data_IF_628946249987
#
_entry.id   IF_628946249987
#
_cell.length_a   1.000
_cell.length_b   1.000
_cell.length_c   1.000
_cell.angle_alpha   90.00
_cell.angle_beta   90.00
_cell.angle_gamma   90.00
#
_symmetry.space_group_name_H-M   'P 1'
#
loop_
_entity.id
_entity.type
_entity.pdbx_description
1 polymer ?
#
# COMPACT_ATOMS: atom_id res chain seq x y z
N UNK A 1 -35.84 13.94 24.14
CA UNK A 1 -37.06 13.80 23.27
C UNK A 1 -36.63 12.26 22.79
N UNK A 2 -36.87 10.89 22.70
CA UNK A 2 -36.75 10.13 22.13
C UNK A 2 -37.74 10.15 21.08
N UNK A 3 -37.05 10.00 19.63
CA UNK A 3 -37.95 9.97 18.61
C UNK A 3 -37.41 8.14 18.27
N UNK A 4 -37.93 7.51 18.67
CA UNK A 4 -38.28 6.08 18.55
C UNK A 4 -38.80 5.87 17.27
N UNK A 5 -37.63 5.93 15.90
CA UNK A 5 -38.01 5.38 14.77
C UNK A 5 -37.99 3.62 15.17
N UNK A 6 -38.85 3.07 15.78
CA UNK A 6 -38.94 2.04 16.16
C UNK A 6 -38.74 0.57 14.65
N UNK A 7 -39.46 1.30 13.74
CA UNK A 7 -39.14 0.81 12.18
C UNK A 7 -38.46 0.81 11.42
N UNK A 8 -36.92 1.59 12.06
CA UNK A 8 -35.45 1.69 11.41
C UNK A 8 -34.74 0.82 12.21
N UNK A 9 -33.90 0.33 10.94
CA UNK A 9 -32.83 -0.47 11.88
C UNK A 9 -31.45 0.05 11.31
N UNK A 10 -30.45 0.26 12.19
CA UNK A 10 -29.17 0.07 11.55
C UNK A 10 -28.24 -0.32 12.30
N UNK A 11 -27.34 -0.54 11.27
CA UNK A 11 -25.97 -1.57 11.29
C UNK A 11 -24.72 -0.82 10.86
N UNK A 12 -23.91 -0.40 11.45
CA UNK A 12 -22.91 0.53 11.78
C UNK A 12 -21.67 -0.88 12.21
N UNK A 13 -20.35 -1.23 10.72
CA UNK A 13 -19.68 -2.29 10.79
C UNK A 13 -18.66 -1.56 11.82
N UNK A 14 -18.01 -2.91 12.43
CA UNK A 14 -17.44 -3.16 13.36
C UNK A 14 -16.26 -2.16 13.40
N UNK A 15 -15.54 -1.80 12.01
CA UNK A 15 -14.54 -0.81 12.21
C UNK A 15 -15.03 0.66 11.83
N UNK A 16 -16.66 0.71 11.48
CA UNK A 16 -16.52 2.22 11.64
C UNK A 16 -16.85 2.58 10.16
N UNK A 17 -16.71 1.79 9.27
CA UNK A 17 -16.27 2.23 7.94
C UNK A 17 -17.68 2.32 7.26
N UNK A 18 -18.39 1.76 7.21
CA UNK A 18 -20.04 1.41 6.73
C UNK A 18 -20.87 1.81 7.29
N UNK A 19 -22.04 2.10 7.39
CA UNK A 19 -23.50 1.94 7.55
C UNK A 19 -24.38 1.66 6.42
N UNK A 20 -25.10 0.52 7.18
CA UNK A 20 -26.35 -0.62 6.47
C UNK A 20 -27.59 0.57 7.31
N UNK A 21 -28.58 0.87 6.61
CA UNK A 21 -29.66 1.06 6.63
C UNK A 21 -31.16 0.00 6.44
N UNK A 22 -31.69 0.02 7.06
CA UNK A 22 -32.38 -1.45 6.82
C UNK A 22 -34.07 -0.95 7.88
N UNK A 23 -34.92 -1.92 7.40
CA UNK A 23 -36.56 -1.70 8.06
C UNK A 23 -36.79 -2.78 8.74
N UNK A 24 -37.66 -2.86 9.70
CA UNK A 24 -38.13 -3.56 10.06
C UNK A 24 -39.68 -4.06 9.52
N UNK A 25 -39.95 -5.61 9.17
CA UNK A 25 -40.96 -5.60 8.44
C UNK A 25 -42.14 -5.88 9.03
N UNK A 26 -42.54 -4.96 9.36
CA UNK A 26 -43.93 -4.82 10.06
C UNK A 26 -45.06 -4.33 9.52
N UNK A 27 -46.63 -4.24 9.20
CA UNK A 27 -47.73 -3.83 8.48
C UNK A 27 -48.09 -2.27 8.40
N UNK A 28 -46.77 -1.56 9.21
CA UNK A 28 -47.37 -0.02 9.64
C UNK A 28 -46.13 0.58 9.85
N UNK A 29 -45.33 0.37 8.34
CA UNK A 29 -44.49 1.43 7.83
C UNK A 29 -44.90 2.96 7.40
N UNK A 30 -44.59 3.75 7.81
CA UNK A 30 -45.17 5.37 7.58
C UNK A 30 -44.42 5.56 5.66
N UNK A 31 -44.50 5.25 4.90
CA UNK A 31 -44.47 5.13 3.75
C UNK A 31 -45.32 6.69 3.32
N UNK A 32 -44.70 7.60 2.41
CA UNK A 32 -42.74 7.59 2.36
C UNK A 32 -42.15 7.58 3.08
N UNK A 33 -40.92 7.16 3.55
CA UNK A 33 -40.06 7.86 4.37
C UNK A 33 -39.24 9.15 3.97
N UNK A 34 -39.67 10.01 5.08
CA UNK A 34 -39.03 11.45 4.27
C UNK A 34 -37.70 11.48 4.27
N UNK A 35 -36.97 12.04 3.37
CA UNK A 35 -35.18 11.79 3.49
C UNK A 35 -34.99 12.54 4.77
N UNK A 36 -35.59 13.63 4.94
CA UNK A 36 -35.47 14.29 6.85
C UNK A 36 -35.71 13.62 7.38
N UNK A 37 -36.29 12.42 7.62
CA UNK A 37 -36.22 11.40 8.82
C UNK A 37 -35.15 10.60 9.08
N UNK A 38 -34.83 10.13 7.30
CA UNK A 38 -33.58 9.37 7.18
C UNK A 38 -32.00 9.82 7.72
N UNK A 39 -32.13 11.50 7.31
CA UNK A 39 -30.78 11.65 7.79
C UNK A 39 -30.74 12.37 9.23
N UNK A 40 -31.96 12.48 10.14
CA UNK A 40 -31.75 12.93 11.44
C UNK A 40 -31.74 11.29 11.89
N UNK A 41 -32.05 10.03 11.29
CA UNK A 41 -31.49 9.12 11.97
C UNK A 41 -30.16 8.90 12.00
N UNK A 42 -29.95 8.86 10.70
CA UNK A 42 -28.11 8.62 10.75
C UNK A 42 -27.65 10.23 11.86
N UNK A 43 -27.95 11.07 12.02
CA UNK A 43 -27.19 12.12 13.11
C UNK A 43 -27.36 11.55 13.70
N UNK A 44 -28.32 11.42 14.72
CA UNK A 44 -28.59 10.79 15.71
C UNK A 44 -27.42 9.57 16.06
N UNK A 45 -27.24 8.59 14.81
CA UNK A 45 -26.39 7.84 15.47
C UNK A 45 -25.03 8.22 15.24
N UNK A 46 -24.67 9.40 15.03
CA UNK A 46 -23.67 10.12 14.42
C UNK A 46 -23.05 9.55 13.36
N UNK A 47 -23.44 9.03 12.69
CA UNK A 47 -23.54 9.55 11.12
C UNK A 47 -23.04 10.72 10.69
N UNK A 48 -21.91 11.06 10.36
CA UNK A 48 -21.51 12.06 9.44
C UNK A 48 -21.14 12.46 8.37
N UNK A 49 -20.16 11.68 8.16
CA UNK A 49 -19.37 11.58 7.22
C UNK A 49 -19.57 10.20 6.24
N UNK A 50 -19.93 10.57 4.62
CA UNK A 50 -19.57 9.61 3.66
C UNK A 50 -21.18 9.18 3.22
N UNK A 51 -22.10 10.00 3.82
CA UNK A 51 -23.63 9.80 3.61
C UNK A 51 -23.96 10.09 2.02
N UNK A 52 -24.59 8.48 1.48
CA UNK A 52 -24.91 8.75 0.15
C UNK A 52 -26.24 9.04 0.06
N UNK A 53 -26.25 10.60 -0.28
CA UNK A 53 -27.40 11.61 -0.42
C UNK A 53 -28.49 11.01 -1.55
N UNK A 54 -27.45 10.82 -3.09
CA UNK A 54 -28.30 10.49 -4.09
C UNK A 54 -29.40 8.85 -3.76
N UNK A 55 -28.96 7.46 -3.01
CA UNK A 55 -29.14 6.65 -2.51
C UNK A 55 -30.73 7.00 -1.17
N UNK A 56 -30.70 8.29 -0.23
CA UNK A 56 -31.17 8.36 0.90
C UNK A 56 -32.25 9.35 -0.48
N UNK A 57 -32.12 9.92 -1.16
CA UNK A 57 -33.36 10.48 -1.94
C UNK A 57 -33.94 9.56 -3.04
N UNK A 58 -33.48 8.28 -3.68
CA UNK A 58 -33.89 7.52 -4.67
C UNK A 58 -34.86 6.75 -3.18
N UNK A 59 -34.68 6.59 -1.80
CA UNK A 59 -35.41 5.64 -1.05
C UNK A 59 -36.44 6.60 -0.44
N UNK A 60 -36.00 7.77 -0.67
CA UNK A 60 -37.11 8.56 0.19
C UNK A 60 -38.11 9.07 -0.86
N UNK A 61 -38.17 8.49 -2.04
CA UNK A 61 -38.98 9.09 -3.49
C UNK A 61 -39.57 7.31 -3.46
N UNK A 62 -39.12 6.48 -3.02
CA UNK A 62 -39.88 5.08 -3.32
C UNK A 62 -41.09 5.21 -2.27
N UNK A 63 -41.88 4.32 -2.69
CA UNK A 63 -43.47 3.95 -2.04
C UNK A 63 -43.13 3.02 -1.60
N UNK A 64 -41.90 1.80 -1.78
CA UNK A 64 -41.99 0.77 -1.10
C UNK A 64 -40.74 0.18 -0.31
N UNK A 65 -40.69 -1.10 -0.08
CA UNK A 65 -39.03 -1.27 0.71
C UNK A 65 -38.04 -1.74 0.02
N UNK A 66 -38.40 -1.86 -1.44
CA UNK A 66 -37.76 -3.07 -2.24
C UNK A 66 -36.05 -2.26 -2.23
N UNK A 67 -35.55 -0.90 -1.79
CA UNK A 67 -33.97 -0.72 -1.74
C UNK A 67 -33.34 -1.17 -0.74
N UNK A 68 -33.85 -1.94 -0.04
CA UNK A 68 -33.74 -2.18 1.81
C UNK A 68 -33.22 -3.92 1.79
N UNK A 69 -32.09 -3.85 2.61
CA UNK A 69 -31.40 -2.84 2.55
C UNK A 69 -30.20 -2.13 2.09
N UNK A 70 -30.13 -0.62 2.55
CA UNK A 70 -29.38 0.61 1.83
C UNK A 70 -27.79 0.40 2.61
N UNK A 71 -26.61 0.78 1.68
CA UNK A 71 -25.58 1.52 2.24
C UNK A 71 -25.69 2.83 2.20
N UNK A 72 -25.80 3.15 3.89
CA UNK A 72 -26.44 4.85 3.87
C UNK A 72 -25.38 5.41 4.10
N UNK A 73 -24.16 5.15 3.91
CA UNK A 73 -22.79 6.05 4.22
C UNK A 73 -21.41 5.75 4.03
N UNK A 74 -20.67 5.58 3.68
CA UNK A 74 -19.08 5.04 3.25
C UNK A 74 -18.40 5.89 3.64
N UNK A 75 -16.90 5.70 4.66
CA UNK A 75 -16.00 6.36 4.91
C UNK A 75 -15.48 6.00 3.56
N UNK A 76 -14.18 7.07 3.74
CA UNK A 76 -12.90 7.14 2.69
C UNK A 76 -11.75 6.22 3.15
N UNK A 77 -11.44 4.75 3.20
CA UNK A 77 -10.39 3.93 3.36
C UNK A 77 -8.96 4.71 3.63
N UNK A 78 -8.26 4.40 4.39
CA UNK A 78 -6.69 5.18 4.25
C UNK A 78 -5.92 4.57 3.24
N UNK A 79 -4.92 5.21 2.45
CA UNK A 79 -3.85 4.24 2.06
C UNK A 79 -2.65 4.56 2.23
N UNK A 80 -2.22 3.11 2.55
CA UNK A 80 -0.64 3.27 2.87
C UNK A 80 0.27 3.85 1.33
N UNK A 81 1.04 4.76 1.76
CA UNK A 81 2.37 5.09 1.62
C UNK A 81 3.08 3.88 0.86
N UNK A 82 3.99 4.74 -0.33
CA UNK A 82 5.15 4.07 -1.34
C UNK A 82 6.05 3.31 -0.32
N UNK A 83 6.18 1.94 -0.59
CA UNK A 83 7.04 1.49 0.05
C UNK A 83 8.57 2.45 -0.47
N UNK A 84 9.42 2.28 0.43
CA UNK A 84 11.08 3.07 -0.11
C UNK A 84 11.66 2.06 -0.66
N UNK A 85 13.02 2.15 -1.79
CA UNK A 85 13.01 1.35 -2.90
C UNK A 85 14.74 1.38 -3.00
N UNK A 86 15.54 0.89 -3.03
CA UNK A 86 16.95 0.83 -3.73
C UNK A 86 16.90 0.96 -5.19
N UNK A 87 17.47 1.21 -5.64
CA UNK A 87 17.54 2.04 -6.91
C UNK A 87 19.10 1.98 -7.42
N UNK A 88 19.77 1.21 -7.98
CA UNK A 88 20.76 1.29 -8.81
C UNK A 88 20.74 1.79 -9.51
N UNK A 89 22.20 2.43 -10.08
CA UNK A 89 22.47 3.45 -11.02
C UNK A 89 23.01 2.35 -12.26
N UNK A 90 23.27 1.12 -11.82
CA UNK A 90 23.97 -0.03 -12.89
C UNK A 90 22.43 -1.06 -12.60
N UNK A 91 21.99 -1.62 -14.42
CA UNK A 91 21.58 -2.75 -14.16
C UNK A 91 21.98 -3.61 -13.53
N UNK A 92 21.66 -4.49 -12.27
CA UNK A 92 21.91 -5.44 -11.54
C UNK A 92 20.66 -6.29 -11.82
N UNK A 93 20.78 -7.57 -12.53
CA UNK A 93 19.58 -8.72 -12.72
C UNK A 93 21.06 -9.52 -11.63
N UNK A 94 20.37 -9.83 -10.74
CA UNK A 94 20.03 -11.23 -9.48
C UNK A 94 18.57 -11.93 -9.34
N UNK A 95 18.46 -13.23 -9.90
CA UNK A 95 17.28 -13.31 -9.64
C UNK A 95 17.58 -14.08 -8.59
N UNK A 96 17.18 -13.16 -7.50
CA UNK A 96 17.28 -14.02 -6.06
C UNK A 96 15.86 -14.99 -5.99
N UNK A 97 15.56 -15.51 -6.55
CA UNK A 97 14.63 -16.62 -6.18
C UNK A 97 14.78 -17.82 -5.82
N UNK A 98 14.93 -18.05 -4.72
CA UNK A 98 15.43 -19.32 -3.76
C UNK A 98 14.49 -20.43 -3.64
N UNK A 99 13.52 -20.20 -4.69
CA UNK A 99 12.25 -20.83 -5.03
C UNK A 99 11.81 -21.32 -6.78
N UNK A 100 12.60 -20.91 -7.44
CA UNK A 100 12.09 -21.15 -8.92
C UNK A 100 13.32 -21.10 -9.59
N UNK A 101 13.22 -22.80 -10.02
CA UNK A 101 14.01 -23.48 -11.30
C UNK A 101 13.88 -22.02 -12.51
N UNK A 102 14.77 -21.19 -12.42
CA UNK A 102 15.16 -20.69 -13.46
C UNK A 102 15.44 -21.32 -14.72
N UNK A 103 15.17 -21.45 -15.34
CA UNK A 103 15.88 -22.09 -16.91
C UNK A 103 17.15 -21.31 -17.28
N UNK A 104 18.14 -22.16 -17.81
CA UNK A 104 19.55 -22.31 -17.80
C UNK A 104 19.64 -21.61 -19.34
N UNK A 105 19.36 -20.15 -19.21
CA UNK A 105 19.63 -19.37 -20.54
C UNK A 105 19.86 -17.84 -19.82
N UNK A 106 19.43 -17.40 -18.58
CA UNK A 106 19.28 -15.87 -18.21
C UNK A 106 21.34 -15.44 -17.97
N UNK A 107 21.81 -14.95 -18.92
CA UNK A 107 23.01 -14.49 -18.83
C UNK A 107 23.16 -13.47 -17.64
N UNK A 108 23.34 -14.29 -16.37
CA UNK A 108 23.33 -13.14 -15.06
C UNK A 108 24.90 -12.01 -15.49
N UNK A 109 24.42 -10.53 -15.51
CA UNK A 109 25.37 -10.02 -16.12
C UNK A 109 25.23 -9.14 -14.63
N UNK A 110 26.58 -9.08 -14.05
CA UNK A 110 26.95 -8.65 -12.73
C UNK A 110 27.96 -7.35 -12.92
N UNK A 111 27.02 -6.41 -13.03
CA UNK A 111 27.73 -4.92 -13.47
C UNK A 111 29.51 -4.58 -12.24
N UNK A 112 30.51 -4.38 -13.19
CA UNK A 112 31.58 -3.85 -12.35
C UNK A 112 31.46 -2.09 -11.95
N UNK A 113 31.93 -1.68 -10.82
CA UNK A 113 31.81 -0.77 -10.41
C UNK A 113 33.49 -0.25 -10.15
N UNK A 114 33.52 1.21 -10.36
CA UNK A 114 34.99 1.81 -9.62
C UNK A 114 35.05 2.59 -8.77
N UNK A 115 36.17 2.48 -7.89
CA UNK A 115 36.57 3.22 -6.72
C UNK A 115 36.00 4.94 -6.82
N UNK A 116 35.34 4.78 -5.98
CA UNK A 116 34.42 6.48 -5.45
C UNK A 116 32.89 6.49 -6.37
N UNK A 117 32.95 5.27 -7.10
CA UNK A 117 31.19 5.49 -8.36
C UNK A 117 30.36 5.64 -7.79
N UNK A 118 29.19 5.68 -7.30
CA UNK A 118 27.71 5.38 -7.01
C UNK A 118 27.40 4.37 -7.49
N UNK A 119 26.85 3.79 -6.29
CA UNK A 119 26.39 1.95 -6.42
C UNK A 119 24.88 2.11 -6.65
N UNK A 120 23.65 2.44 -5.88
CA UNK A 120 22.90 2.85 -5.38
C UNK A 120 22.39 4.09 -4.26
N UNK A 121 20.92 4.51 -4.52
CA UNK A 121 20.47 5.11 -3.65
C UNK A 121 19.39 4.64 -2.67
N UNK A 122 18.81 4.70 -1.76
CA UNK A 122 17.77 4.24 -0.83
C UNK A 122 16.60 5.88 -0.87
N UNK A 123 15.78 5.58 -1.81
CA UNK A 123 14.84 6.42 -1.73
C UNK A 123 13.84 6.34 -0.30
N UNK A 124 13.47 7.01 0.22
CA UNK A 124 12.65 7.16 1.28
C UNK A 124 11.16 6.53 0.99
N UNK A 125 10.86 6.02 1.93
CA UNK A 125 9.48 5.15 1.88
C UNK A 125 8.48 6.94 2.39
N UNK A 126 6.87 6.65 1.19
CA UNK A 126 6.00 7.59 1.00
C UNK A 126 4.99 8.09 2.61
N UNK A 127 4.30 8.64 2.63
CA UNK A 127 3.83 8.96 3.81
C UNK A 127 2.25 8.18 3.29
N UNK A 128 1.75 7.72 4.33
CA UNK A 128 -0.16 6.97 4.14
C UNK A 128 -0.73 8.02 4.04
N UNK A 129 -1.45 8.35 3.34
CA UNK A 129 -2.71 9.21 3.29
C UNK A 129 -3.36 8.93 3.66
N UNK A 130 -4.61 10.14 4.88
CA UNK A 130 -5.33 9.44 6.26
C UNK A 130 -6.83 9.29 5.10
N UNK A 131 -7.62 8.02 5.92
CA UNK A 131 -8.97 8.01 5.86
C UNK A 131 -9.68 8.56 6.87
N UNK A 132 -10.90 8.70 6.31
CA UNK A 132 -12.04 9.37 7.61
C UNK A 132 -13.30 8.53 7.83
N UNK A 133 -13.68 8.10 9.02
CA UNK A 133 -14.42 6.84 8.99
C UNK A 133 -15.75 7.41 9.10
N UNK A 134 -17.52 6.87 9.23
CA UNK A 134 -18.76 7.23 8.73
C UNK A 134 -18.83 7.98 10.31
N UNK A 135 -18.05 8.75 11.39
CA UNK A 135 -18.21 8.99 12.65
C UNK A 135 -17.28 10.32 12.63
N UNK A 136 -16.66 10.53 10.99
CA UNK A 136 -15.84 11.31 11.23
C UNK A 136 -14.21 11.73 11.85
N UNK A 137 -14.56 10.41 12.54
CA UNK A 137 -12.57 9.79 12.96
C UNK A 137 -11.27 9.94 11.74
N UNK A 138 -10.74 10.59 11.95
CA UNK A 138 -9.41 10.25 11.37
C UNK A 138 -8.59 9.01 11.28
N UNK A 139 -8.70 8.08 10.10
CA UNK A 139 -7.63 7.09 10.15
C UNK A 139 -6.74 7.02 9.24
N UNK A 140 -5.26 7.22 10.10
CA UNK A 140 -3.58 7.40 9.93
C UNK A 140 -3.90 6.44 8.68
N UNK A 141 -3.53 6.67 7.30
CA UNK A 141 -2.38 5.94 6.50
C UNK A 141 -1.10 5.12 7.18
N UNK A 142 -1.20 3.95 7.10
CA UNK A 142 0.26 3.16 7.40
C UNK A 142 1.75 3.70 6.21
N UNK A 143 2.51 4.49 6.63
CA UNK A 143 3.81 5.04 6.05
C UNK A 143 4.68 3.93 5.02
N UNK A 144 4.55 3.96 4.26
CA UNK A 144 5.68 2.92 3.19
C UNK A 144 6.78 2.08 4.23
N UNK A 145 6.93 0.89 3.84
CA UNK A 145 8.03 0.18 4.51
C UNK A 145 9.53 0.91 4.41
N UNK A 146 10.54 1.32 4.88
CA UNK A 146 12.12 1.54 4.42
C UNK A 146 12.20 0.10 3.95
N UNK A 147 13.12 0.93 2.46
CA UNK A 147 13.96 -0.22 2.12
C UNK A 147 15.33 -0.22 3.14
N UNK A 148 15.58 -1.34 3.13
CA UNK A 148 16.85 -1.88 3.73
C UNK A 148 18.08 -2.52 2.63
N UNK A 149 18.86 -1.51 3.32
CA UNK A 149 20.03 -1.68 2.35
C UNK A 149 21.52 -1.21 3.39
N UNK A 150 22.68 -2.34 3.77
CA UNK A 150 23.62 -2.00 4.97
C UNK A 150 24.87 -1.91 3.34
N UNK A 151 25.87 -1.28 4.04
CA UNK A 151 27.31 -0.95 3.47
C UNK A 151 27.65 -2.38 3.83
N UNK A 152 28.49 -3.42 3.00
CA UNK A 152 29.63 -4.51 3.19
C UNK A 152 30.91 -4.38 3.23
N UNK A 153 31.20 -5.27 2.24
CA UNK A 153 32.67 -4.84 1.99
C UNK A 153 33.08 -4.14 0.79
N UNK A 154 34.07 -3.19 0.58
CA UNK A 154 34.31 -2.48 -0.31
C UNK A 154 33.34 -1.51 -0.35
N UNK A 155 32.17 -0.67 0.08
CA UNK A 155 31.11 -0.11 0.12
C UNK A 155 31.30 0.65 1.00
N UNK A 156 30.69 2.08 0.99
CA UNK A 156 30.82 3.49 1.76
C UNK A 156 29.14 4.02 1.86
N UNK A 157 28.44 3.90 2.87
CA UNK A 157 27.13 4.30 2.63
C UNK A 157 27.18 6.07 3.09
N UNK A 158 26.77 7.11 2.67
CA UNK A 158 26.53 8.33 2.62
C UNK A 158 25.44 8.33 3.11
N UNK A 159 25.00 8.68 4.57
CA UNK A 159 23.56 9.61 5.15
C UNK A 159 23.36 10.76 4.31
N UNK A 160 23.75 11.88 3.69
CA UNK A 160 23.74 13.16 3.23
C UNK A 160 22.59 12.81 2.17
N UNK A 161 22.80 11.62 1.27
CA UNK A 161 22.08 11.46 -0.13
C UNK A 161 22.11 10.17 -0.23
N UNK A 162 21.82 9.53 1.00
CA UNK A 162 21.25 8.57 1.38
C UNK A 162 21.76 7.32 0.38
N UNK A 163 23.14 7.32 -0.05
CA UNK A 163 23.68 6.49 -1.55
C UNK A 163 25.10 5.62 -0.94
N UNK A 164 25.08 4.51 -1.87
CA UNK A 164 26.43 3.81 -1.51
C UNK A 164 27.04 4.34 -2.51
N UNK A 165 28.57 3.95 -2.41
CA UNK A 165 29.71 4.57 -3.06
C UNK A 165 30.74 3.06 -2.51
N UNK A 166 31.41 2.45 -4.04
CA UNK A 166 32.00 2.16 -3.79
C UNK A 166 33.52 2.31 -3.27
N UNK A 167 34.53 1.69 -2.48
CA UNK A 167 35.57 1.82 -1.76
C UNK A 167 36.82 1.12 -2.62
N UNK A 168 36.44 0.37 -3.42
CA UNK A 168 37.37 -0.10 -4.45
C UNK A 168 36.58 -0.55 -5.72
N UNK A 169 37.73 -1.06 -6.66
CA UNK A 169 37.07 -1.38 -8.01
C UNK A 169 36.39 -2.88 -7.93
N UNK A 170 35.88 -3.24 -8.40
CA UNK A 170 35.00 -4.92 -8.63
C UNK A 170 33.98 -5.02 -8.89
N UNK A 171 33.44 -6.70 -8.78
CA UNK A 171 32.12 -6.62 -8.99
C UNK A 171 30.45 -6.27 -8.38
N UNK A 172 29.86 -6.20 -7.99
CA UNK A 172 28.73 -6.04 -7.30
C UNK A 172 28.14 -7.14 -6.95
N UNK A 173 28.37 -7.92 -5.28
CA UNK A 173 28.03 -8.60 -4.98
C UNK A 173 27.04 -8.43 -3.73
N UNK A 174 25.36 -8.97 -3.95
CA UNK A 174 24.45 -8.63 -2.98
C UNK A 174 24.38 -9.96 -1.86
N UNK A 175 24.11 -9.70 -0.90
CA UNK A 175 23.67 -11.08 0.38
C UNK A 175 23.10 -10.65 1.20
N UNK A 176 22.11 -11.17 1.07
CA UNK A 176 20.84 -10.32 1.59
C UNK A 176 20.16 -9.14 1.60
N UNK A 177 20.77 -8.09 2.25
CA UNK A 177 20.30 -6.81 3.18
C UNK A 177 21.89 -5.91 2.95
N UNK A 178 23.23 -6.89 2.53
CA UNK A 178 24.40 -6.50 1.95
C UNK A 178 24.77 -5.93 0.93
N UNK A 179 25.17 -4.87 0.44
CA UNK A 179 26.07 -4.42 -0.42
C UNK A 179 27.47 -4.23 -0.80
N UNK A 180 28.19 -5.07 -1.14
CA UNK A 180 29.63 -5.75 -1.45
C UNK A 180 30.12 -5.55 -2.75
N UNK A 181 31.07 -5.05 -2.69
CA UNK A 181 32.23 -4.72 -3.96
C UNK A 181 33.58 -5.95 -3.89
N UNK A 182 33.47 -6.66 -4.53
CA UNK A 182 34.19 -8.28 -4.97
C UNK A 182 35.19 -7.08 -5.86
N UNK A 183 36.46 -7.94 -5.69
CA UNK A 183 37.88 -7.89 -6.64
C UNK A 183 37.42 -8.99 -7.77
N UNK A 184 37.30 -8.58 -8.91
CA UNK A 184 37.24 -9.00 -10.47
C UNK A 184 38.24 -10.09 -10.62
N UNK A 185 38.51 -11.22 -10.55
CA UNK A 185 39.69 -11.88 -11.48
C UNK A 185 39.20 -12.56 -12.90
N UNK A 186 39.85 -11.51 -13.48
CA UNK A 186 39.73 -12.03 -14.44
C UNK A 186 41.01 -13.03 -14.89
N UNK A 187 40.74 -14.39 -15.03
CA UNK A 187 41.25 -15.45 -15.25
C UNK A 187 41.84 -15.40 -16.89
N UNK A 188 42.54 -14.31 -17.00
CA UNK A 188 43.23 -14.55 -18.54
C UNK A 188 43.66 -15.98 -18.52
N UNK A 189 42.99 -16.45 -19.04
CA UNK A 189 43.55 -17.87 -19.59
C UNK A 189 44.15 -17.99 -20.85
N UNK A 190 45.60 -18.07 -21.00
CA UNK A 190 46.16 -18.20 -21.93
C UNK A 190 46.09 -19.73 -22.18
N UNK A 191 45.20 -19.63 -23.10
CA UNK A 191 44.54 -21.30 -23.40
C UNK A 191 45.71 -21.62 -24.52
N UNK A 192 47.24 -21.81 -23.90
CA UNK A 192 48.28 -22.37 -25.05
C UNK A 192 47.73 -24.08 -25.22
N UNK A 193 46.74 -23.79 -26.25
CA UNK A 193 46.79 -25.58 -26.53
C UNK A 193 47.94 -25.99 -27.60
N UNK A 194 49.15 -25.78 -26.60
CA UNK A 194 50.09 -27.13 -27.20
C UNK A 194 49.83 -28.16 -26.98
N UNK A 195 49.32 -29.28 -28.11
CA UNK A 195 49.64 -30.33 -28.17
C UNK A 195 50.50 -31.36 -28.77
N UNK A 196 51.16 -31.46 -28.37
CA UNK A 196 52.56 -32.65 -28.50
C UNK A 196 52.43 -33.49 -29.85
#
# INVERSE_FOLDING_TARGET
MEMDHDYLMIRIAKDKMKVELDIRKDDDLPFPLSREVLLEFLQHHHVQFGINLELIEQVAAAEDTTLFPILAAVGTEPIKGEDGQVLFDKPYTHTINDKEKVSFRDIIHIPSVEAGERIAVIVPPGPGTPGENILGEIIQGKPGRAARMIAGENVQMNPADNAFYARASGQLNIRGHALNVLPSYEVNGDLDMRTI
#
